data_IF_423840224907
#
_entry.id   IF_423840224907
#
_cell.length_a   1.000
_cell.length_b   1.000
_cell.length_c   1.000
_cell.angle_alpha   90.00
_cell.angle_beta   90.00
_cell.angle_gamma   90.00
#
_symmetry.space_group_name_H-M   'P 1'
#
loop_
_entity.id
_entity.type
_entity.pdbx_description
1 polymer ?
#
# COMPACT_ATOMS: atom_id res chain seq x y z
N UNK A 1 39.20 19.31 6.30
CA UNK A 1 38.10 19.31 5.40
C UNK A 1 37.07 18.26 6.04
N UNK A 2 35.74 18.76 6.45
CA UNK A 2 34.39 17.99 6.34
C UNK A 2 34.26 17.46 5.17
N UNK A 3 33.93 16.58 4.99
CA UNK A 3 33.46 15.72 3.19
C UNK A 3 31.97 16.37 2.94
N UNK A 4 31.91 17.41 1.67
CA UNK A 4 30.74 17.51 0.99
C UNK A 4 29.68 16.37 0.99
N UNK A 5 30.23 15.53 0.65
CA UNK A 5 28.83 14.28 0.47
C UNK A 5 27.96 14.12 1.76
N UNK A 6 28.67 14.25 2.81
CA UNK A 6 28.31 14.03 4.56
C UNK A 6 27.70 15.81 5.00
N UNK A 7 28.03 16.50 4.69
CA UNK A 7 27.56 18.07 4.75
C UNK A 7 26.08 17.91 3.92
N UNK A 8 25.66 17.76 3.07
CA UNK A 8 24.38 17.62 2.26
C UNK A 8 23.52 16.48 3.18
N UNK A 9 24.19 15.89 4.00
CA UNK A 9 23.03 15.06 5.09
C UNK A 9 22.85 15.26 6.28
N UNK A 10 23.69 16.57 6.71
CA UNK A 10 23.49 17.41 8.14
C UNK A 10 21.68 17.45 8.49
N UNK A 11 21.02 17.30 8.76
CA UNK A 11 19.53 17.26 9.34
C UNK A 11 19.35 18.59 9.85
N UNK A 12 20.26 18.81 11.18
CA UNK A 12 20.75 20.08 12.01
C UNK A 12 21.75 19.39 12.68
N UNK A 13 22.44 20.95 13.25
CA UNK A 13 23.68 21.37 14.43
C UNK A 13 22.93 21.54 15.52
N UNK A 14 23.10 20.63 16.76
CA UNK A 14 22.72 21.25 17.87
C UNK A 14 24.15 21.42 19.23
N UNK A 15 24.11 22.92 19.56
CA UNK A 15 24.38 23.18 20.55
C UNK A 15 24.33 22.52 22.01
N UNK A 16 25.13 22.43 22.72
CA UNK A 16 25.39 21.41 24.19
C UNK A 16 26.09 22.16 24.82
N UNK A 17 25.80 22.42 26.39
CA UNK A 17 26.24 23.15 27.09
C UNK A 17 27.27 22.18 27.79
N UNK A 18 27.56 21.13 27.75
CA UNK A 18 28.37 19.91 28.34
C UNK A 18 29.21 19.19 27.23
N UNK A 19 30.09 19.01 27.15
CA UNK A 19 30.62 17.69 26.33
C UNK A 19 31.05 16.25 27.38
N UNK A 20 30.90 15.16 25.97
CA UNK A 20 31.03 13.93 26.77
C UNK A 20 29.84 12.95 26.69
N UNK A 21 29.24 12.36 27.47
CA UNK A 21 28.28 11.26 27.76
C UNK A 21 26.92 12.07 27.67
N UNK A 22 27.37 13.25 29.09
CA UNK A 22 25.97 13.88 29.33
C UNK A 22 25.73 14.93 28.60
N UNK A 23 26.62 15.43 27.47
CA UNK A 23 25.84 16.18 26.38
C UNK A 23 25.47 15.58 25.06
N UNK A 24 25.82 14.04 25.01
CA UNK A 24 25.33 13.67 24.14
C UNK A 24 23.93 13.30 24.89
N UNK A 25 23.60 12.46 25.52
CA UNK A 25 22.26 12.21 26.04
C UNK A 25 21.40 14.05 26.03
N UNK A 26 22.01 14.75 25.99
CA UNK A 26 21.38 16.40 25.67
C UNK A 26 20.73 16.55 24.23
N UNK A 27 22.24 16.12 23.47
CA UNK A 27 21.93 16.12 21.89
C UNK A 27 20.53 15.16 21.84
N UNK A 28 20.42 13.85 22.00
CA UNK A 28 19.53 13.32 22.01
C UNK A 28 18.44 13.70 21.65
N UNK A 29 18.14 14.51 23.19
CA UNK A 29 16.81 14.92 23.81
C UNK A 29 16.52 15.91 22.99
N UNK A 30 16.86 17.09 22.60
CA UNK A 30 17.08 17.85 22.04
C UNK A 30 16.56 17.61 19.88
N UNK A 31 17.60 16.71 19.91
CA UNK A 31 17.01 16.21 18.61
C UNK A 31 16.02 15.19 17.86
N UNK A 32 15.78 14.69 19.13
CA UNK A 32 14.24 13.85 19.21
C UNK A 32 12.86 14.61 18.67
N UNK A 33 12.82 15.47 18.70
CA UNK A 33 11.87 16.49 17.84
C UNK A 33 12.04 16.83 16.87
N UNK A 34 13.03 17.05 15.94
CA UNK A 34 13.18 17.12 14.70
C UNK A 34 13.76 15.77 13.85
N UNK A 35 13.80 14.81 14.17
CA UNK A 35 13.98 13.43 14.08
C UNK A 35 12.45 12.89 14.21
N UNK A 36 11.79 13.37 14.65
CA UNK A 36 10.29 12.81 14.69
C UNK A 36 9.54 13.75 13.25
N UNK A 37 9.65 15.02 13.41
CA UNK A 37 9.50 16.04 12.31
C UNK A 37 10.22 15.00 10.95
N UNK A 38 11.31 14.66 10.69
CA UNK A 38 11.80 14.32 9.40
C UNK A 38 10.60 13.69 9.04
N UNK A 39 10.32 11.63 9.58
CA UNK A 39 9.50 11.11 8.86
C UNK A 39 7.97 11.73 8.60
N UNK A 40 7.31 13.00 9.49
CA UNK A 40 6.41 13.60 8.66
C UNK A 40 6.51 14.40 7.89
N UNK A 41 7.61 14.93 7.57
CA UNK A 41 8.03 15.69 6.12
C UNK A 41 8.16 14.80 5.19
N UNK A 42 8.73 13.31 5.14
CA UNK A 42 9.11 12.34 3.97
C UNK A 42 8.04 11.73 3.38
N UNK A 43 7.11 11.29 4.99
CA UNK A 43 5.51 10.95 4.45
C UNK A 43 4.90 11.72 3.99
N UNK A 44 4.63 13.46 3.96
CA UNK A 44 3.79 14.69 3.55
C UNK A 44 4.06 14.53 2.19
N UNK A 45 5.68 14.59 1.51
CA UNK A 45 6.22 14.61 0.42
C UNK A 45 5.91 13.54 -0.50
N UNK A 46 5.60 12.27 0.33
CA UNK A 46 5.20 11.27 -0.85
C UNK A 46 3.88 11.19 -0.85
N UNK A 47 3.19 11.30 -0.05
CA UNK A 47 1.61 11.41 -0.63
C UNK A 47 1.43 12.68 -1.33
N UNK A 48 2.19 14.05 -1.16
CA UNK A 48 1.89 14.98 -1.93
C UNK A 48 2.74 14.80 -3.21
N UNK A 49 3.16 13.92 -3.91
CA UNK A 49 3.61 13.62 -5.47
C UNK A 49 2.61 12.82 -5.38
N UNK A 50 2.09 11.77 -4.34
CA UNK A 50 0.74 10.69 -5.04
C UNK A 50 -0.25 11.84 -5.49
N UNK A 51 -0.77 12.65 -4.69
CA UNK A 51 -1.69 13.52 -4.62
C UNK A 51 -1.47 14.51 -6.27
N UNK A 52 -0.26 14.89 -6.46
CA UNK A 52 0.17 15.53 -8.03
C UNK A 52 0.19 14.74 -9.26
N UNK A 53 0.08 13.17 -8.85
CA UNK A 53 -0.12 12.45 -9.98
C UNK A 53 -1.76 12.22 -10.63
N UNK A 54 -2.49 11.98 -9.51
CA UNK A 54 -3.64 11.75 -9.45
C UNK A 54 -4.13 13.40 -9.96
N UNK A 55 -3.88 14.67 -9.59
CA UNK A 55 -4.63 16.53 -10.11
C UNK A 55 -3.80 16.07 -11.39
N UNK A 56 -2.60 15.54 -11.74
CA UNK A 56 -2.74 16.19 -13.09
C UNK A 56 -2.78 15.08 -14.63
N UNK A 57 -3.87 14.41 -13.71
CA UNK A 57 -4.23 12.87 -14.47
C UNK A 57 -3.25 12.20 -15.57
N UNK A 58 -1.69 12.11 -15.09
CA UNK A 58 -0.81 11.52 -15.75
C UNK A 58 -1.33 9.82 -15.97
N UNK A 59 -1.93 9.40 -15.37
CA UNK A 59 -2.58 8.05 -15.42
C UNK A 59 -1.30 7.01 -14.54
N UNK A 60 -0.70 7.50 -13.75
CA UNK A 60 0.86 6.79 -13.17
C UNK A 60 0.09 6.40 -11.59
N UNK A 61 -0.90 6.34 -11.13
CA UNK A 61 -1.70 5.90 -9.78
C UNK A 61 -2.25 5.29 -10.17
N UNK A 62 -2.34 4.14 -8.92
CA UNK A 62 -3.22 3.08 -8.44
C UNK A 62 -3.98 3.67 -7.04
N UNK A 63 -5.39 3.09 -6.93
CA UNK A 63 -5.77 2.99 -5.99
C UNK A 63 -7.21 1.87 -5.72
N UNK A 64 -6.95 1.50 -4.47
CA UNK A 64 -8.26 0.20 -4.23
C UNK A 64 -6.87 -1.19 -4.19
N UNK A 65 -7.55 -1.95 -3.48
CA UNK A 65 -7.28 -3.22 -3.72
C UNK A 65 -6.77 -4.04 -4.42
N UNK A 66 -7.83 -4.39 -5.44
CA UNK A 66 -7.66 -5.30 -6.64
C UNK A 66 -6.81 -4.72 -7.48
N UNK A 67 -7.00 -3.01 -7.84
CA UNK A 67 -6.29 -2.71 -9.01
C UNK A 67 -4.20 -2.46 -8.38
N UNK A 68 -4.57 -2.08 -7.45
CA UNK A 68 -3.21 -2.13 -6.54
C UNK A 68 -2.27 -3.59 -6.83
N UNK A 69 -3.38 -4.79 -6.43
CA UNK A 69 -2.59 -6.10 -6.67
C UNK A 69 -2.58 -6.08 -8.51
N UNK A 70 -3.34 -5.96 -9.30
CA UNK A 70 -3.42 -6.01 -10.96
C UNK A 70 -1.94 -5.45 -10.96
N UNK A 71 -1.51 -3.88 -10.63
CA UNK A 71 -0.46 -2.97 -11.03
C UNK A 71 0.47 -3.58 -10.48
N UNK A 72 0.86 -4.65 -9.37
CA UNK A 72 1.62 -5.69 -8.39
C UNK A 72 1.72 -6.69 -9.39
N UNK A 73 0.73 -7.28 -9.82
CA UNK A 73 1.52 -8.59 -10.84
C UNK A 73 1.69 -8.62 -11.71
N UNK A 74 1.46 -6.96 -12.41
CA UNK A 74 2.29 -6.67 -13.65
C UNK A 74 3.30 -6.00 -13.43
N UNK A 75 3.77 -5.70 -12.33
CA UNK A 75 5.08 -5.31 -12.09
C UNK A 75 5.26 -3.73 -11.94
N UNK A 76 3.95 -2.86 -12.02
CA UNK A 76 4.21 -1.43 -12.62
C UNK A 76 4.31 -0.76 -11.70
N UNK A 77 4.46 -1.56 -10.43
CA UNK A 77 3.93 -0.28 -9.37
C UNK A 77 5.69 -0.18 -9.16
N UNK A 78 6.30 0.89 -9.05
CA UNK A 78 7.23 2.01 -8.39
C UNK A 78 7.25 2.27 -6.87
N UNK A 79 6.42 2.68 -6.63
CA UNK A 79 6.46 2.67 -4.87
C UNK A 79 5.09 2.52 -4.33
N UNK A 80 4.32 1.72 -3.69
CA UNK A 80 3.21 1.33 -2.97
C UNK A 80 3.26 1.66 -1.77
N UNK A 81 2.71 2.49 -1.21
CA UNK A 81 1.84 3.12 -0.24
C UNK A 81 0.65 2.26 0.76
N UNK A 82 0.87 2.24 1.74
CA UNK A 82 0.13 1.82 2.61
C UNK A 82 0.05 2.10 4.01
N UNK A 83 -1.38 2.04 4.51
CA UNK A 83 -1.79 2.76 5.66
C UNK A 83 -1.06 1.53 6.69
N UNK A 84 -0.62 2.17 7.63
CA UNK A 84 0.25 0.94 8.54
C UNK A 84 -0.79 0.76 9.32
N UNK A 85 -2.22 1.13 9.67
CA UNK A 85 -3.63 0.18 10.51
C UNK A 85 -4.41 -0.28 9.12
N UNK A 86 -3.99 -0.80 7.94
CA UNK A 86 -4.77 -1.25 7.15
C UNK A 86 -5.89 -2.55 7.96
N UNK A 87 -7.15 -2.41 7.56
CA UNK A 87 -7.41 -3.27 7.98
C UNK A 87 -8.35 -4.37 7.16
N UNK A 88 -7.37 -4.89 6.40
CA UNK A 88 -7.65 -6.11 5.46
C UNK A 88 -6.96 -7.18 5.47
N UNK A 89 -7.41 -8.42 5.21
CA UNK A 89 -7.41 -10.07 5.92
C UNK A 89 -7.05 -10.13 4.15
N UNK A 90 -6.28 -10.84 3.89
CA UNK A 90 -5.96 -11.53 2.81
C UNK A 90 -6.45 -13.38 3.23
N UNK A 91 -7.63 -14.27 2.56
CA UNK A 91 -7.89 -15.18 2.91
C UNK A 91 -7.46 -16.35 1.54
N UNK A 92 -7.03 -17.07 1.41
CA UNK A 92 -6.84 -18.22 1.23
C UNK A 92 -7.77 -19.15 1.06
N UNK A 93 -9.00 -19.16 0.61
CA UNK A 93 -10.21 -20.25 0.14
C UNK A 93 -9.86 -21.02 -0.61
N UNK A 94 -10.39 -22.38 0.11
CA UNK A 94 -10.18 -23.54 -0.55
C UNK A 94 -11.61 -24.59 -0.78
N UNK A 95 -11.77 -24.28 -2.49
CA UNK A 95 -13.43 -25.28 -2.64
C UNK A 95 -13.18 -26.37 -2.12
N UNK A 96 -14.12 -26.72 -1.43
CA UNK A 96 -14.07 -28.70 -0.65
C UNK A 96 -14.11 -29.48 -1.87
N UNK A 97 -15.06 -28.88 -2.99
CA UNK A 97 -16.01 -29.83 -4.35
C UNK A 97 -14.88 -29.62 -5.01
N UNK A 98 -14.14 -28.35 -6.06
CA UNK A 98 -13.28 -28.22 -6.72
C UNK A 98 -12.07 -28.29 -6.63
N UNK A 99 -11.69 -28.00 -5.58
CA UNK A 99 -10.21 -27.88 -5.25
C UNK A 99 -9.86 -26.98 -5.43
N UNK A 100 -9.91 -25.56 -5.93
CA UNK A 100 -9.84 -24.45 -6.42
C UNK A 100 -9.47 -23.81 -5.28
N UNK A 101 -8.68 -23.15 -5.50
CA UNK A 101 -7.97 -21.92 -4.15
C UNK A 101 -8.23 -20.49 -4.87
N UNK A 102 -9.13 -20.14 -3.85
CA UNK A 102 -9.30 -18.55 -4.59
C UNK A 102 -8.66 -17.72 -3.54
N UNK A 103 -8.22 -16.48 -3.67
CA UNK A 103 -7.85 -15.71 -2.90
C UNK A 103 -8.67 -14.48 -2.82
N UNK A 104 -9.61 -13.73 -1.45
CA UNK A 104 -10.03 -12.74 -1.63
C UNK A 104 -9.57 -12.22 -0.43
N UNK A 105 -9.46 -10.74 -0.52
CA UNK A 105 -9.37 -9.61 0.46
C UNK A 105 -10.46 -9.11 0.39
N UNK A 106 -10.55 -9.52 2.30
CA UNK A 106 -11.68 -8.88 2.51
C UNK A 106 -11.35 -7.76 3.86
N UNK A 107 -12.31 -6.87 4.26
CA UNK A 107 -12.63 -6.07 5.46
C UNK A 107 -13.08 -6.95 6.55
N UNK A 108 -12.56 -5.81 7.68
CA UNK A 108 -13.81 -7.09 8.84
C UNK A 108 -14.98 -7.24 8.64
N UNK A 109 -15.84 -5.81 8.57
CA UNK A 109 -17.11 -6.00 8.02
C UNK A 109 -17.62 -6.71 7.14
N UNK A 110 -16.74 -7.55 6.21
CA UNK A 110 -17.01 -8.02 5.15
C UNK A 110 -16.70 -9.78 5.89
N UNK A 111 -15.70 -9.61 6.49
CA UNK A 111 -15.82 -11.16 7.57
C UNK A 111 -16.72 -11.34 8.39
N UNK A 112 -17.94 -10.39 8.62
CA UNK A 112 -19.36 -11.08 9.10
C UNK A 112 -20.07 -11.41 8.25
N UNK A 113 -20.37 -11.34 6.59
CA UNK A 113 -20.82 -11.86 5.77
C UNK A 113 -21.04 -12.80 5.48
N UNK A 114 -21.44 -14.49 5.88
CA UNK A 114 -21.45 -15.38 5.80
C UNK A 114 -21.53 -15.61 3.84
N UNK A 115 -21.94 -14.53 2.87
CA UNK A 115 -22.23 -14.65 1.45
C UNK A 115 -20.69 -15.01 1.22
N UNK A 116 -20.28 -13.96 1.38
CA UNK A 116 -18.42 -13.89 1.05
C UNK A 116 -17.29 -15.39 1.18
N UNK A 117 -18.10 -16.32 1.52
CA UNK A 117 -17.10 -17.76 1.83
C UNK A 117 -18.41 -18.50 1.18
N UNK A 118 -19.55 -18.57 0.44
CA UNK A 118 -19.91 -18.90 -0.43
C UNK A 118 -19.85 -18.55 -1.60
N UNK A 119 -19.84 -19.50 -2.46
CA UNK A 119 -19.39 -19.27 -3.71
C UNK A 119 -20.59 -19.40 -4.83
N UNK A 120 -20.69 -17.82 -5.40
CA UNK A 120 -21.65 -17.75 -6.27
C UNK A 120 -22.59 -18.61 -7.44
N UNK A 121 -21.77 -19.21 -7.47
CA UNK A 121 -21.79 -20.71 -8.69
C UNK A 121 -22.19 -21.85 -8.08
N UNK A 122 -22.16 -22.23 -6.66
CA UNK A 122 -22.22 -23.18 -6.03
C UNK A 122 -23.13 -23.40 -5.12
N UNK A 123 -22.86 -23.03 -4.20
CA UNK A 123 -23.60 -22.60 -2.77
C UNK A 123 -22.43 -23.35 -1.87
N UNK A 124 -21.49 -24.11 -1.83
CA UNK A 124 -20.37 -24.60 -1.54
C UNK A 124 -19.64 -23.98 -0.72
N UNK A 125 -19.68 -24.32 0.69
CA UNK A 125 -18.94 -23.38 1.76
C UNK A 125 -17.40 -23.41 1.41
N UNK A 126 -17.06 -22.50 1.06
CA UNK A 126 -15.29 -22.05 1.10
C UNK A 126 -14.65 -22.68 2.38
N UNK A 127 -13.77 -23.74 2.61
CA UNK A 127 -12.91 -23.94 3.90
C UNK A 127 -11.59 -22.84 3.86
N UNK A 128 -11.91 -22.18 5.26
CA UNK A 128 -10.59 -21.17 5.10
C UNK A 128 -9.37 -21.89 5.33
N UNK A 129 -8.10 -21.85 4.39
CA UNK A 129 -7.25 -22.35 4.46
C UNK A 129 -5.96 -21.81 5.23
N UNK A 130 -5.92 -20.51 4.84
CA UNK A 130 -5.20 -19.64 5.44
C UNK A 130 -5.60 -17.90 5.56
N UNK A 131 -5.51 -17.84 6.88
CA UNK A 131 -5.62 -15.72 7.28
C UNK A 131 -4.41 -15.55 7.14
N UNK A 132 -4.59 -14.38 6.37
CA UNK A 132 -3.11 -13.50 6.71
C UNK A 132 -3.16 -12.26 6.41
N UNK A 133 -2.97 -10.87 7.52
CA UNK A 133 -2.99 -9.63 7.18
C UNK A 133 -1.89 -9.56 5.80
N UNK A 134 -2.56 -8.58 5.16
CA UNK A 134 -2.91 -7.89 3.70
C UNK A 134 -1.42 -7.11 3.92
N UNK A 135 -0.70 -5.93 5.09
CA UNK A 135 0.06 -5.66 5.25
C UNK A 135 1.11 -6.44 5.84
N UNK A 136 1.22 -7.78 6.26
CA UNK A 136 1.78 -8.58 6.34
C UNK A 136 2.41 -9.16 4.92
N UNK A 137 1.39 -9.52 4.21
CA UNK A 137 1.96 -10.35 3.00
C UNK A 137 2.66 -9.41 2.16
N UNK A 138 2.37 -7.72 2.15
CA UNK A 138 3.06 -7.40 1.47
C UNK A 138 4.94 -7.18 2.04
N UNK A 139 5.07 -6.80 2.97
CA UNK A 139 6.44 -6.84 3.92
C UNK A 139 7.26 -8.39 3.08
N UNK A 140 6.06 -9.53 3.01
CA UNK A 140 6.90 -10.78 2.69
C UNK A 140 7.55 -10.30 1.43
N UNK A 141 6.63 -9.77 0.54
CA UNK A 141 6.55 -10.26 -0.71
C UNK A 141 6.58 -8.84 -2.10
N UNK A 142 7.19 -8.16 -1.15
CA UNK A 142 7.31 -7.04 -2.33
C UNK A 142 8.50 -6.65 -2.45
N UNK A 143 9.40 -7.30 -2.76
CA UNK A 143 10.81 -7.55 -2.64
C UNK A 143 11.05 -8.35 -4.20
N UNK A 144 9.44 -9.09 -4.65
CA UNK A 144 9.63 -10.32 -5.79
C UNK A 144 8.84 -9.37 -6.43
N UNK A 145 8.02 -8.33 -6.56
CA UNK A 145 7.58 -7.46 -7.33
C UNK A 145 8.30 -5.82 -7.85
N UNK A 146 9.69 -5.85 -7.03
CA UNK A 146 10.12 -4.67 -7.21
C UNK A 146 10.29 -3.24 -6.58
N UNK A 147 9.08 -3.37 -5.90
CA UNK A 147 8.55 -2.48 -5.62
C UNK A 147 9.31 -1.98 -4.12
N UNK A 148 9.03 -0.36 -4.15
CA UNK A 148 9.15 0.25 -2.68
C UNK A 148 7.89 0.18 -1.54
N UNK A 149 8.01 -0.53 -0.58
CA UNK A 149 7.33 -0.54 0.23
C UNK A 149 7.21 0.60 1.07
N UNK A 150 6.30 1.80 1.53
CA UNK A 150 6.67 2.80 2.26
C UNK A 150 4.79 2.83 2.96
N UNK A 151 4.93 2.93 4.71
CA UNK A 151 4.30 2.64 5.32
C UNK A 151 3.72 4.04 5.87
N UNK A 152 2.27 4.88 5.28
CA UNK A 152 1.93 6.04 6.11
C UNK A 152 1.12 5.99 6.85
N UNK A 153 0.66 6.81 8.17
CA UNK A 153 -0.11 7.56 8.72
C UNK A 153 -1.24 8.23 8.23
N UNK A 154 -2.35 8.26 9.31
CA UNK A 154 -3.45 9.19 9.15
C UNK A 154 -3.07 10.53 10.21
N UNK A 155 -1.60 10.91 10.24
CA UNK A 155 -1.41 12.50 11.66
C UNK A 155 -1.26 13.30 10.64
N UNK A 156 -0.96 13.26 9.39
CA UNK A 156 -1.06 14.28 8.16
C UNK A 156 -2.21 14.92 8.02
N UNK A 157 -2.46 15.95 7.65
CA UNK A 157 -4.13 16.15 7.28
C UNK A 157 -3.69 15.34 5.46
N UNK A 158 -2.68 14.75 4.82
CA UNK A 158 -2.68 14.51 3.16
C UNK A 158 -2.52 12.93 3.92
N UNK A 159 -2.32 12.13 4.69
CA UNK A 159 -2.40 10.81 5.20
C UNK A 159 -3.54 10.54 5.73
N UNK A 160 -4.92 11.46 6.38
CA UNK A 160 -6.17 11.33 6.48
C UNK A 160 -6.72 11.29 5.33
N UNK A 161 -6.33 12.21 4.27
CA UNK A 161 -7.57 11.97 2.84
C UNK A 161 -6.97 11.11 2.28
N UNK A 162 -5.63 10.08 2.15
CA UNK A 162 -5.30 9.12 1.81
C UNK A 162 -5.96 7.97 2.11
N UNK A 163 -5.91 7.89 3.86
CA UNK A 163 -6.61 6.63 4.33
C UNK A 163 -8.39 6.70 4.15
N UNK A 164 -8.99 8.04 4.11
CA UNK A 164 -10.18 7.87 3.92
C UNK A 164 -10.61 8.11 2.40
N UNK A 165 -10.18 8.81 1.70
CA UNK A 165 -10.26 8.89 0.39
C UNK A 165 -9.67 7.52 -0.16
N UNK A 166 -9.19 7.03 -0.37
CA UNK A 166 -8.49 6.12 -1.38
C UNK A 166 -8.47 4.40 -0.73
N UNK A 167 -8.97 4.49 1.08
CA UNK A 167 -9.07 3.15 1.21
C UNK A 167 -8.20 2.66 2.13
N UNK A 168 -7.10 3.61 2.32
CA UNK A 168 -5.51 3.28 3.22
C UNK A 168 -4.99 2.39 1.87
N UNK A 169 -4.69 2.08 0.32
CA UNK A 169 -3.81 1.44 0.42
C UNK A 169 -3.45 2.37 -1.52
N UNK A 170 -2.22 2.62 -2.12
CA UNK A 170 -2.10 3.16 -3.57
C UNK A 170 -0.88 2.69 -3.58
N UNK A 171 -0.66 3.13 -4.85
CA UNK A 171 0.68 3.24 -5.33
C UNK A 171 0.55 4.06 -6.63
N UNK A 172 2.24 4.41 -6.62
CA UNK A 172 2.63 5.15 -7.92
C UNK A 172 3.26 4.27 -9.00
N UNK A 173 2.74 4.40 -10.12
CA UNK A 173 3.36 3.52 -11.23
C UNK A 173 4.47 4.00 -12.02
N UNK A 174 5.11 3.28 -12.79
CA UNK A 174 6.41 3.88 -13.66
C UNK A 174 5.88 4.20 -14.66
N UNK A 175 4.97 3.67 -15.23
CA UNK A 175 4.15 4.11 -16.40
C UNK A 175 2.96 4.16 -16.15
N UNK A 176 2.13 4.72 -17.13
CA UNK A 176 0.56 4.83 -16.78
C UNK A 176 0.07 3.55 -17.47
N UNK A 177 -0.92 3.34 -16.66
CA UNK A 177 -1.52 1.96 -16.99
C UNK A 177 -2.95 2.44 -16.79
N UNK A 178 -3.95 2.48 -18.24
CA UNK A 178 -5.44 2.43 -18.00
C UNK A 178 -5.89 1.03 -17.28
N UNK A 179 -6.13 1.45 -15.91
CA UNK A 179 -7.04 0.33 -14.60
C UNK A 179 -8.51 0.16 -15.53
N UNK A 180 -8.96 1.24 -16.20
CA UNK A 180 -10.37 1.08 -17.17
C UNK A 180 -10.73 0.16 -18.14
N UNK A 181 -9.71 -0.19 -18.82
CA UNK A 181 -9.11 -1.16 -19.44
C UNK A 181 -9.30 -2.69 -19.29
N UNK A 182 -8.89 -3.05 -17.81
CA UNK A 182 -8.74 -4.37 -17.57
C UNK A 182 -10.65 -5.24 -17.03
N UNK A 183 -11.03 -3.67 -16.58
CA UNK A 183 -12.53 -3.93 -15.91
C UNK A 183 -13.30 -4.34 -17.49
N UNK A 184 -13.35 -4.27 -18.67
CA UNK A 184 -13.84 -4.42 -19.75
C UNK A 184 -13.44 -5.51 -20.21
N UNK A 185 -12.14 -6.25 -19.80
CA UNK A 185 -11.74 -7.43 -20.45
C UNK A 185 -12.19 -8.59 -19.41
N UNK A 186 -12.45 -8.10 -18.30
CA UNK A 186 -13.50 -8.88 -16.78
C UNK A 186 -14.86 -9.30 -17.60
N UNK A 187 -15.60 -8.67 -18.91
CA UNK A 187 -17.00 -8.73 -18.88
C UNK A 187 -17.23 -9.30 -20.81
N UNK A 188 -15.98 -9.53 -21.14
CA UNK A 188 -16.01 -9.71 -22.36
C UNK A 188 -16.33 -11.55 -22.54
N UNK A 189 -17.28 -12.35 -21.96
CA UNK A 189 -17.74 -13.56 -22.12
C UNK A 189 -18.79 -14.06 -22.33
N UNK A 190 -19.76 -13.28 -23.56
CA UNK A 190 -20.75 -13.34 -23.90
C UNK A 190 -20.42 -13.47 -25.71
N UNK A 191 -20.25 -14.59 -25.63
CA UNK A 191 -19.51 -15.23 -27.43
C UNK A 191 -21.25 -14.84 -27.65
N UNK A 192 -21.50 -14.30 -28.73
CA UNK A 192 -22.86 -13.78 -29.61
C UNK A 192 -22.38 -14.92 -30.48
N UNK A 193 -22.78 -16.14 -30.31
CA UNK A 193 -22.96 -17.03 -31.65
C UNK A 193 -23.85 -16.27 -32.75
N UNK A 194 -23.24 -15.95 -33.69
CA UNK A 194 -23.88 -15.52 -34.83
C UNK A 194 -23.65 -16.54 -36.09
N UNK A 195 -25.11 -17.38 -35.75
CA UNK A 195 -25.08 -18.43 -36.70
C UNK A 195 -26.16 -17.90 -37.78
N UNK A 196 -25.78 -18.06 -39.33
CA UNK A 196 -26.29 -18.06 -40.08
C UNK A 196 -27.81 -18.72 -39.83
#
# INVERSE_FOLDING_TARGET
MFDQRLQAKVLNVVDVSYGGENGFNQAIELSAEILSNVKFIQEKRLIGKYFEEISQDTGKYVFGVDDTLKALEMGAVEILIVWENLDINRFMLKNSVTGEVVIRHLNKEQEADMTNFQDSSNSADLEIQEKMPLLEWFANEYKRFGCSLEFVTNKSQEGSRFCRGFGGIGGILRYQLDMRSFDEFSDDGEVYDDSE
#
